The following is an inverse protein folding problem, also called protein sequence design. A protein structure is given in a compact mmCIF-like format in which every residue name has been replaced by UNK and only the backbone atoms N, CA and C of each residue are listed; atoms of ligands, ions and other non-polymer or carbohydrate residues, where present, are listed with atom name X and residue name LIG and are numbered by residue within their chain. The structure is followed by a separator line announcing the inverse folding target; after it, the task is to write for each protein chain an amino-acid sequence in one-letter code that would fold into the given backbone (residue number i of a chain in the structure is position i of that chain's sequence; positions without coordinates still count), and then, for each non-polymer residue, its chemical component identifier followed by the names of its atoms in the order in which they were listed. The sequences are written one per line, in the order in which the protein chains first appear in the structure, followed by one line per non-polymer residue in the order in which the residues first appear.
data_IF_355905961108
#
_entry.id   IF_355905961108
#
_cell.length_a   1.000
_cell.length_b   1.000
_cell.length_c   1.000
_cell.angle_alpha   90.00
_cell.angle_beta   90.00
_cell.angle_gamma   90.00
#
_symmetry.space_group_name_H-M   'P 1'
#
loop_
_entity.id
_entity.type
_entity.pdbx_description
1 polymer ?
#
# COMPACT_ATOMS: atom_id res chain seq x y z
N UNK A 1 -28.10 -0.26 2.91
CA UNK A 1 -26.84 -0.43 2.30
C UNK A 1 -26.77 0.32 0.70
N UNK A 2 -25.52 1.10 1.00
CA UNK A 2 -25.77 1.70 -0.83
C UNK A 2 -25.32 0.58 -1.87
N UNK A 3 -25.87 1.00 -2.99
CA UNK A 3 -25.40 0.08 -4.41
C UNK A 3 -23.68 0.10 -5.09
N UNK A 4 -23.63 -0.76 -5.52
CA UNK A 4 -22.15 0.07 -6.32
C UNK A 4 -22.99 0.70 -7.33
N UNK A 5 -21.80 1.75 -7.91
CA UNK A 5 -22.14 2.75 -7.92
C UNK A 5 -22.09 2.09 -10.08
N UNK A 6 -22.76 3.00 -10.59
CA UNK A 6 -23.56 2.57 -12.10
C UNK A 6 -22.37 2.67 -13.23
N UNK A 7 -21.01 3.59 -12.90
CA UNK A 7 -19.71 3.55 -13.73
C UNK A 7 -19.23 2.03 -13.45
N UNK A 8 -19.43 1.26 -14.87
CA UNK A 8 -18.82 -0.19 -15.08
C UNK A 8 -19.40 -0.81 -14.93
N UNK A 9 -20.68 -0.52 -14.95
CA UNK A 9 -22.00 -1.96 -15.10
C UNK A 9 -22.24 -2.32 -17.09
N UNK A 10 -21.73 -0.97 -17.81
CA UNK A 10 -21.80 -1.64 -18.80
C UNK A 10 -20.80 -2.44 -19.60
N UNK A 11 -19.30 -2.72 -18.85
CA UNK A 11 -18.74 -3.71 -19.04
C UNK A 11 -18.77 -5.06 -17.90
N UNK A 12 -19.28 -4.63 -16.94
CA UNK A 12 -19.28 -6.01 -16.18
C UNK A 12 -21.07 -5.75 -15.88
N UNK A 13 -22.05 -6.11 -16.65
CA UNK A 13 -23.77 -6.03 -16.27
C UNK A 13 -23.80 -6.97 -15.21
N UNK A 14 -23.41 -8.27 -14.95
CA UNK A 14 -23.72 -8.92 -13.51
C UNK A 14 -23.68 -8.10 -12.22
N UNK A 15 -22.62 -7.20 -12.28
CA UNK A 15 -22.80 -6.54 -11.12
C UNK A 15 -23.66 -5.35 -10.81
N UNK A 16 -24.56 -4.98 -11.94
CA UNK A 16 -25.58 -3.94 -11.47
C UNK A 16 -26.17 -4.26 -10.37
N UNK A 17 -27.01 -3.49 -9.63
CA UNK A 17 -27.61 -3.68 -8.35
C UNK A 17 -27.08 -4.78 -7.28
N UNK A 18 -26.33 -4.94 -6.99
CA UNK A 18 -25.55 -5.80 -5.75
C UNK A 18 -24.65 -4.85 -4.63
N UNK A 19 -24.49 -5.51 -3.77
CA UNK A 19 -24.20 -4.31 -2.68
C UNK A 19 -22.06 -4.69 -2.42
N UNK A 20 -21.52 -3.41 -1.92
CA UNK A 20 -20.53 -3.86 -1.76
C UNK A 20 -19.81 -5.24 -1.13
N UNK A 21 -20.32 -5.12 -0.07
CA UNK A 21 -20.51 -6.78 0.50
C UNK A 21 -20.57 -7.81 -0.72
N UNK A 22 -21.57 -8.04 -1.43
CA UNK A 22 -21.48 -8.78 -2.49
C UNK A 22 -20.65 -8.51 -3.68
N UNK A 23 -19.91 -7.78 -4.09
CA UNK A 23 -18.96 -7.37 -4.47
C UNK A 23 -17.66 -8.12 -4.35
N UNK A 24 -17.32 -7.70 -3.36
CA UNK A 24 -16.20 -8.65 -2.41
C UNK A 24 -16.47 -10.18 -2.60
N UNK A 25 -17.63 -10.55 -2.35
CA UNK A 25 -17.73 -12.02 -2.39
C UNK A 25 -17.27 -12.70 -3.87
N UNK A 26 -17.73 -12.07 -5.23
CA UNK A 26 -17.57 -11.74 -5.96
C UNK A 26 -15.87 -11.88 -6.28
N UNK A 27 -15.41 -10.96 -5.96
CA UNK A 27 -13.29 -10.86 -5.50
C UNK A 27 -12.86 -11.52 -5.51
N UNK A 28 -13.31 -12.35 -4.39
CA UNK A 28 -12.88 -13.49 -3.43
C UNK A 28 -13.23 -14.90 -4.01
N UNK A 29 -14.48 -15.05 -4.57
CA UNK A 29 -14.68 -16.18 -5.46
C UNK A 29 -14.01 -16.62 -6.86
N UNK A 30 -13.85 -15.39 -7.58
CA UNK A 30 -12.62 -15.15 -8.85
C UNK A 30 -11.19 -15.44 -8.13
N UNK A 31 -11.05 -15.16 -7.15
CA UNK A 31 -9.41 -15.48 -6.09
C UNK A 31 -9.23 -17.09 -6.42
N UNK A 32 -10.26 -17.27 -5.46
CA UNK A 32 -10.52 -18.68 -5.27
C UNK A 32 -10.26 -19.63 -6.75
N UNK A 33 -10.96 -19.29 -7.34
CA UNK A 33 -11.07 -19.49 -9.09
C UNK A 33 -9.58 -20.22 -9.93
N UNK A 34 -8.31 -18.91 -9.13
CA UNK A 34 -7.80 -18.72 -9.86
C UNK A 34 -6.75 -19.10 -9.03
N UNK A 35 -6.49 -19.75 -8.20
CA UNK A 35 -5.78 -20.05 -7.14
C UNK A 35 -5.18 -19.18 -6.06
N UNK A 36 -5.48 -18.17 -6.21
CA UNK A 36 -4.91 -16.95 -5.29
C UNK A 36 -5.61 -16.84 -3.82
N UNK A 37 -4.60 -16.06 -2.77
CA UNK A 37 -5.05 -16.07 -1.51
C UNK A 37 -5.49 -14.97 -1.36
N UNK A 38 -6.35 -14.61 0.00
CA UNK A 38 -7.07 -13.17 0.17
C UNK A 38 -6.50 -12.88 1.50
N UNK A 39 -6.21 -11.54 1.95
CA UNK A 39 -6.30 -11.06 3.45
C UNK A 39 -7.47 -10.39 3.30
N UNK A 40 -7.94 -9.55 4.30
CA UNK A 40 -8.65 -8.44 4.56
C UNK A 40 -8.34 -7.41 5.17
N UNK A 41 -8.07 -6.30 4.38
CA UNK A 41 -7.64 -5.13 4.85
C UNK A 41 -8.14 -4.03 5.65
N UNK A 42 -8.80 -3.64 6.81
CA UNK A 42 -9.18 -2.33 6.93
C UNK A 42 -8.49 -0.79 6.74
N UNK A 43 -8.44 -0.78 5.46
CA UNK A 43 -8.16 0.30 5.24
C UNK A 43 -8.23 1.77 5.52
N UNK A 44 -9.51 2.18 6.01
CA UNK A 44 -10.21 3.05 6.24
C UNK A 44 -11.36 2.95 7.43
N UNK A 45 -11.22 3.91 8.27
CA UNK A 45 -12.75 3.86 9.13
C UNK A 45 -14.04 4.55 8.28
N UNK A 46 -13.92 5.21 7.42
CA UNK A 46 -15.02 5.43 6.59
C UNK A 46 -14.48 5.88 4.83
N UNK A 47 -15.24 6.36 4.25
CA UNK A 47 -14.85 6.52 2.79
C UNK A 47 -13.72 7.67 2.63
N UNK A 48 -13.91 8.56 3.81
CA UNK A 48 -13.41 10.20 3.82
C UNK A 48 -11.55 9.99 4.06
N UNK A 49 -11.13 9.49 4.51
CA UNK A 49 -9.57 9.28 4.79
C UNK A 49 -9.51 7.98 5.74
N UNK A 50 -7.92 8.18 5.94
CA UNK A 50 -7.41 7.23 6.95
C UNK A 50 -7.13 7.69 8.72
N UNK A 51 -7.34 6.89 9.65
CA UNK A 51 -7.25 7.75 10.74
C UNK A 51 -5.68 6.90 11.43
N UNK A 52 -5.05 7.88 12.51
CA UNK A 52 -4.14 8.06 13.50
C UNK A 52 -4.04 6.64 13.97
N UNK A 53 -5.79 6.45 14.09
CA UNK A 53 -5.81 5.40 14.94
C UNK A 53 -7.23 4.77 14.88
N UNK A 54 -7.39 3.48 15.24
CA UNK A 54 -8.27 2.33 14.91
C UNK A 54 -9.92 2.27 15.65
N UNK A 55 -10.04 3.71 15.41
CA UNK A 55 -11.21 4.48 16.02
C UNK A 55 -11.27 5.76 15.63
N UNK A 56 -12.52 6.28 15.84
CA UNK A 56 -12.81 7.98 15.64
C UNK A 56 -14.36 8.03 16.31
N UNK A 57 -13.89 9.43 16.58
CA UNK A 57 -15.32 10.30 17.28
C UNK A 57 -16.70 9.45 16.96
N UNK A 58 -16.80 8.96 15.44
CA UNK A 58 -17.98 8.68 14.89
C UNK A 58 -18.05 7.28 14.91
N UNK A 59 -17.00 6.38 14.59
CA UNK A 59 -16.78 4.79 14.66
C UNK A 59 -16.11 4.73 15.91
N UNK A 60 -16.42 4.09 17.06
CA UNK A 60 -16.08 4.06 18.35
C UNK A 60 -14.82 2.19 18.20
N UNK A 61 -14.08 1.81 18.42
CA UNK A 61 -13.88 0.83 19.06
C UNK A 61 -14.62 -0.64 18.90
N UNK A 62 -15.78 -0.71 19.25
CA UNK A 62 -16.46 -1.52 19.63
C UNK A 62 -17.08 -1.85 17.87
N UNK A 63 -17.71 -0.96 17.12
CA UNK A 63 -17.75 -1.24 15.88
C UNK A 63 -16.81 -1.39 14.65
N UNK A 64 -15.62 -1.36 15.44
CA UNK A 64 -14.25 -1.88 14.28
C UNK A 64 -14.45 -3.64 14.82
N UNK A 65 -14.73 -3.45 16.08
CA UNK A 65 -14.21 -4.97 16.38
C UNK A 65 -15.51 -5.77 15.84
N UNK A 66 -16.88 -5.12 15.95
CA UNK A 66 -17.87 -5.86 15.28
C UNK A 66 -17.87 -6.06 13.98
N UNK A 67 -17.10 -5.36 13.06
CA UNK A 67 -17.37 -5.27 11.38
C UNK A 67 -16.09 -6.03 11.41
N UNK A 68 -14.84 -6.34 12.02
CA UNK A 68 -14.43 -7.58 12.24
C UNK A 68 -14.89 -9.02 12.30
N UNK A 69 -15.56 -8.86 13.49
CA UNK A 69 -16.29 -9.97 13.66
C UNK A 69 -17.20 -10.63 12.57
N UNK A 70 -17.80 -9.84 12.03
CA UNK A 70 -18.93 -9.80 10.85
C UNK A 70 -18.04 -10.55 9.61
N UNK A 71 -16.85 -9.99 8.91
CA UNK A 71 -16.21 -10.24 8.05
C UNK A 71 -15.64 -11.97 8.22
N UNK A 72 -14.78 -12.01 9.52
CA UNK A 72 -14.24 -13.15 10.36
C UNK A 72 -15.76 -14.34 9.69
N UNK A 73 -16.58 -13.95 10.29
CA UNK A 73 -18.07 -14.93 10.35
C UNK A 73 -18.24 -15.12 8.33
N UNK A 74 -18.54 -14.43 7.77
CA UNK A 74 -18.81 -14.11 6.59
C UNK A 74 -17.95 -15.28 5.71
N UNK A 75 -16.43 -15.41 5.63
CA UNK A 75 -15.61 -16.16 5.19
C UNK A 75 -14.98 -16.98 6.40
N UNK A 76 -15.38 -17.47 7.15
CA UNK A 76 -15.39 -18.45 8.41
C UNK A 76 -14.73 -19.98 7.53
N UNK A 77 -15.94 -20.85 6.73
CA UNK A 77 -15.16 -21.74 5.88
C UNK A 77 -15.09 -21.44 4.22
N UNK A 78 -14.81 -20.13 4.18
CA UNK A 78 -13.62 -20.24 2.78
C UNK A 78 -12.11 -19.68 2.81
N UNK A 79 -11.52 -20.90 2.92
CA UNK A 79 -9.99 -20.89 3.15
C UNK A 79 -9.49 -19.91 2.15
N UNK A 80 -9.90 -19.05 1.25
CA UNK A 80 -9.34 -18.30 0.52
C UNK A 80 -8.89 -16.98 1.37
N UNK A 81 -9.68 -16.69 2.04
CA UNK A 81 -9.57 -15.73 2.93
C UNK A 81 -8.06 -16.50 3.88
N UNK A 82 -7.22 -15.62 3.74
CA UNK A 82 -6.18 -16.82 5.28
C UNK A 82 -5.51 -15.80 6.16
N UNK A 83 -6.64 -14.06 5.83
CA UNK A 83 -5.81 -13.36 7.09
C UNK A 83 -6.95 -12.04 7.21
N UNK A 84 -6.08 -11.49 8.31
CA UNK A 84 -6.99 -9.97 8.29
C UNK A 84 -5.61 -9.06 8.46
N UNK A 85 -5.73 -8.00 8.20
CA UNK A 85 -5.01 -6.79 8.45
C UNK A 85 -5.94 -5.89 9.10
N UNK A 86 -5.52 -5.46 10.58
CA UNK A 86 -6.49 -5.15 11.40
C UNK A 86 -6.81 -3.40 11.32
N UNK A 87 -5.88 -2.79 10.80
CA UNK A 87 -6.19 -1.51 10.64
C UNK A 87 -5.06 -0.95 10.04
N UNK A 88 -5.04 0.08 8.92
CA UNK A 88 -3.93 0.02 7.66
C UNK A 88 -3.25 1.38 8.48
N UNK A 89 -2.02 1.70 8.75
CA UNK A 89 -0.90 2.13 8.72
C UNK A 89 -1.34 3.30 10.19
N UNK A 90 -1.17 2.62 10.92
CA UNK A 90 -1.52 3.26 12.80
C UNK A 90 0.04 4.03 12.61
N UNK A 91 -0.51 5.50 12.74
CA UNK A 91 0.40 6.65 12.99
C UNK A 91 -0.39 7.79 14.31
N UNK A 92 0.72 8.93 13.98
CA UNK A 92 0.28 9.97 14.79
C UNK A 92 0.45 9.86 16.19
N UNK A 93 -0.85 9.25 17.18
CA UNK A 93 -0.86 9.64 18.38
C UNK A 93 -1.08 8.04 18.38
N UNK A 94 -0.44 6.88 18.03
CA UNK A 94 -0.60 5.39 17.83
C UNK A 94 0.66 5.56 18.21
N UNK A 95 0.61 4.20 19.44
CA UNK A 95 2.03 3.82 20.12
C UNK A 95 2.01 2.73 20.59
N UNK A 96 3.36 1.91 20.98
CA UNK A 96 3.63 0.78 20.68
C UNK A 96 3.81 0.43 22.54
N UNK A 97 3.47 -0.46 23.23
CA UNK A 97 3.43 -0.92 24.80
C UNK A 97 3.78 0.18 25.42
N UNK A 98 3.02 1.05 25.75
CA UNK A 98 3.15 2.47 26.12
C UNK A 98 2.06 1.71 27.84
N UNK A 99 1.18 0.94 27.51
CA UNK A 99 -0.05 0.54 28.34
C UNK A 99 -1.31 1.17 28.70
N UNK A 100 -1.17 2.16 27.62
CA UNK A 100 -2.20 3.59 27.23
C UNK A 100 -3.30 2.24 26.61
N UNK A 101 -4.69 2.20 26.58
CA UNK A 101 -5.37 1.32 25.78
C UNK A 101 -6.00 2.01 25.07
N UNK A 102 -5.86 3.19 24.87
CA UNK A 102 -6.49 4.21 24.36
C UNK A 102 -5.44 4.95 23.09
N UNK A 103 -4.25 4.10 23.45
CA UNK A 103 -3.26 4.49 21.86
C UNK A 103 -2.48 3.72 21.73
N UNK A 104 -1.75 2.76 22.34
CA UNK A 104 -1.55 1.35 22.28
C UNK A 104 -2.04 0.38 21.23
N UNK A 105 -1.32 0.90 19.95
CA UNK A 105 -1.74 -0.30 18.88
C UNK A 105 -1.56 -1.52 19.10
N UNK A 106 -0.50 -2.32 20.07
CA UNK A 106 -0.16 -3.68 20.83
C UNK A 106 -1.57 -3.75 21.21
N UNK A 107 -1.80 -3.44 22.02
CA UNK A 107 -2.55 -3.64 22.65
C UNK A 107 -4.59 -3.53 21.86
N UNK A 108 -4.08 -2.88 21.01
CA UNK A 108 -5.43 -2.63 20.35
C UNK A 108 -6.11 -3.89 19.29
N UNK A 109 -4.80 -4.62 18.80
CA UNK A 109 -4.18 -5.33 18.00
C UNK A 109 -4.16 -6.75 18.54
N UNK A 110 -4.41 -6.69 19.97
CA UNK A 110 -4.37 -8.22 21.01
C UNK A 110 -6.22 -8.40 20.97
N UNK A 111 -6.75 -6.96 21.31
CA UNK A 111 -8.31 -7.06 21.10
C UNK A 111 -8.76 -7.73 20.27
N UNK A 112 -8.43 -6.70 19.03
CA UNK A 112 -9.22 -7.11 17.29
C UNK A 112 -9.23 -8.16 17.56
N UNK A 113 -7.66 -8.82 17.46
CA UNK A 113 -7.14 -10.27 16.71
C UNK A 113 -8.00 -11.45 17.51
N UNK A 114 -8.15 -11.33 19.01
CA UNK A 114 -8.96 -12.45 20.15
C UNK A 114 -10.52 -12.08 19.27
N UNK A 115 -10.59 -10.83 18.76
CA UNK A 115 -12.39 -11.38 18.63
C UNK A 115 -12.70 -11.70 17.43
N UNK A 116 -11.75 -11.47 16.12
CA UNK A 116 -11.82 -12.08 14.96
C UNK A 116 -11.62 -13.45 15.49
N UNK A 117 -10.50 -13.86 16.19
CA UNK A 117 -9.94 -15.18 16.47
C UNK A 117 -11.41 -16.02 17.19
N UNK A 118 -11.79 -15.36 18.18
CA UNK A 118 -12.87 -16.21 18.60
C UNK A 118 -14.15 -16.72 17.72
N UNK A 119 -13.79 -15.91 16.56
CA UNK A 119 -14.99 -16.17 15.89
C UNK A 119 -14.56 -17.41 14.31
N UNK A 120 -13.36 -16.55 14.01
CA UNK A 120 -12.49 -18.26 12.79
C UNK A 120 -11.24 -18.14 13.67
N UNK A 121 -10.62 -19.23 14.20
CA UNK A 121 -9.13 -19.59 14.92
C UNK A 121 -8.26 -20.31 13.73
N UNK A 122 -8.29 -19.81 12.38
CA UNK A 122 -7.87 -20.35 11.03
C UNK A 122 -7.12 -19.51 10.61
N UNK A 123 -7.33 -18.12 10.71
CA UNK A 123 -6.70 -17.06 10.17
C UNK A 123 -6.12 -16.13 10.87
N UNK A 124 -4.85 -16.08 10.48
CA UNK A 124 -3.62 -15.09 10.55
C UNK A 124 -4.10 -13.52 10.80
N UNK A 125 -3.87 -12.91 11.98
CA UNK A 125 -3.81 -11.45 12.29
C UNK A 125 -2.59 -11.11 11.77
N UNK A 126 -2.70 -10.22 10.93
CA UNK A 126 -2.12 -9.40 10.56
C UNK A 126 -1.35 -7.91 11.16
N UNK A 127 -0.69 -7.38 11.57
CA UNK A 127 -0.48 -6.33 12.51
C UNK A 127 0.76 -5.64 12.16
N UNK A 128 0.30 -4.68 11.44
CA UNK A 128 1.13 -3.46 10.92
C UNK A 128 1.69 -2.84 12.32
N UNK A 129 2.82 -1.66 12.23
CA UNK A 129 3.80 -1.29 13.35
C UNK A 129 2.88 0.22 13.05
N UNK A 130 3.60 1.13 13.88
CA UNK A 130 3.22 2.61 14.22
C UNK A 130 4.40 3.54 13.22
N UNK A 131 4.17 4.71 13.42
CA UNK A 131 4.87 5.91 12.57
C UNK A 131 6.07 6.10 13.50
N UNK A 132 6.43 5.65 14.92
CA UNK A 132 7.33 6.06 15.53
C UNK A 132 7.70 5.12 16.64
N UNK A 133 8.91 4.75 16.53
CA UNK A 133 9.96 3.53 17.75
C UNK A 133 9.47 4.27 19.17
N UNK A 134 9.84 3.37 19.99
CA UNK A 134 9.94 3.90 21.08
C UNK A 134 10.71 4.86 21.61
N UNK A 135 11.36 5.25 21.11
CA UNK A 135 12.71 6.06 21.03
C UNK A 135 12.90 7.41 20.47
N UNK A 136 11.50 7.73 19.74
CA UNK A 136 10.72 8.36 18.97
C UNK A 136 11.32 8.98 17.73
N UNK A 137 12.03 8.03 17.71
CA UNK A 137 12.43 8.36 15.69
C UNK A 137 11.52 7.79 14.55
N UNK A 138 11.28 8.66 14.25
CA UNK A 138 10.14 8.03 12.68
C UNK A 138 10.77 7.53 11.81
N UNK A 139 9.62 6.48 11.39
CA UNK A 139 9.22 5.91 10.17
C UNK A 139 8.37 6.23 9.16
N UNK A 140 7.86 5.46 8.25
CA UNK A 140 6.80 5.67 7.50
C UNK A 140 5.09 4.85 8.61
N UNK A 141 4.66 5.48 8.25
CA UNK A 141 3.40 5.16 9.02
C UNK A 141 3.17 3.48 8.69
N UNK A 142 2.81 3.26 9.25
CA UNK A 142 2.89 1.25 10.06
C UNK A 142 3.76 0.56 9.81
N UNK A 143 5.05 1.26 9.51
CA UNK A 143 6.52 0.76 9.60
C UNK A 143 7.32 0.58 10.94
N UNK A 144 6.66 1.41 12.07
CA UNK A 144 7.62 1.29 13.05
C UNK A 144 7.40 0.24 14.09
N UNK A 145 8.21 -1.13 13.95
CA UNK A 145 8.04 -2.37 14.38
C UNK A 145 9.32 -2.93 15.32
N UNK A 146 10.21 -1.64 15.80
CA UNK A 146 11.03 -2.15 15.94
C UNK A 146 11.35 -2.55 17.56
N UNK A 147 10.29 -2.24 18.24
CA UNK A 147 9.47 -2.85 19.82
C UNK A 147 8.96 -4.16 19.57
N UNK A 148 8.94 -4.48 18.43
CA UNK A 148 7.63 -5.67 18.43
C UNK A 148 8.29 -7.46 18.78
N UNK A 149 9.57 -7.04 19.21
CA UNK A 149 10.35 -8.16 19.64
C UNK A 149 10.24 -8.50 21.17
N UNK A 150 10.51 -7.56 21.69
CA UNK A 150 10.27 -7.29 23.22
C UNK A 150 8.73 -6.37 23.89
N UNK A 151 7.74 -6.55 23.38
CA UNK A 151 6.57 -6.14 23.59
C UNK A 151 5.60 -6.70 22.35
N UNK A 152 5.16 -8.18 22.08
CA UNK A 152 5.04 -9.08 21.37
C UNK A 152 3.62 -8.48 22.01
N UNK A 153 2.75 -8.90 20.40
CA UNK A 153 1.40 -8.95 20.48
C UNK A 153 0.92 -10.19 20.60
N UNK A 154 0.25 -10.44 22.20
CA UNK A 154 0.40 -12.26 22.04
C UNK A 154 -0.83 -12.14 22.05
N UNK A 155 -1.91 -12.94 20.93
CA UNK A 155 -3.32 -13.69 20.88
C UNK A 155 -3.50 -14.40 21.71
N UNK A 156 -4.65 -15.16 22.03
CA UNK A 156 -5.13 -16.34 22.51
C UNK A 156 -5.00 -17.54 22.09
N UNK A 157 -5.51 -17.29 20.82
CA UNK A 157 -4.91 -18.29 19.63
C UNK A 157 -3.51 -18.16 18.87
N UNK A 158 -2.15 -19.42 19.63
CA UNK A 158 -0.99 -19.12 19.11
C UNK A 158 -0.94 -19.43 17.97
N UNK A 159 0.11 -19.02 17.55
CA UNK A 159 0.61 -18.87 15.80
C UNK A 159 0.04 -18.64 14.70
N UNK A 160 -0.71 -17.12 15.29
CA UNK A 160 -1.56 -16.26 14.18
C UNK A 160 -0.63 -14.80 13.67
N UNK A 161 -0.21 -14.46 14.48
CA UNK A 161 0.55 -12.99 14.26
C UNK A 161 1.45 -13.16 13.42
N UNK A 162 1.27 -12.11 12.37
CA UNK A 162 1.97 -11.91 11.15
C UNK A 162 2.47 -10.61 11.51
N UNK A 163 3.96 -9.99 11.43
CA UNK A 163 4.00 -8.44 11.81
C UNK A 163 3.83 -8.24 10.45
N UNK A 164 3.43 -6.47 9.86
CA UNK A 164 3.22 -6.53 8.20
C UNK A 164 3.69 -4.43 8.16
N UNK A 165 5.03 -4.65 8.05
CA UNK A 165 5.54 -2.86 8.05
C UNK A 165 4.70 -2.87 6.71
N UNK A 166 4.92 -1.23 6.33
CA UNK A 166 5.26 -0.73 4.83
C UNK A 166 6.45 0.23 5.01
N UNK A 167 6.80 0.47 3.56
CA UNK A 167 8.49 0.80 3.23
C UNK A 167 8.08 1.45 1.97
N UNK A 168 9.17 2.52 1.64
CA UNK A 168 8.51 3.53 0.81
C UNK A 168 9.62 4.26 -0.08
N UNK A 169 10.55 5.07 -1.15
CA UNK A 169 11.40 5.33 -1.39
C UNK A 169 11.34 6.97 -1.13
N UNK A 170 11.88 7.62 -1.72
CA UNK A 170 12.61 9.46 -1.53
C UNK A 170 11.37 10.21 -2.12
N UNK A 171 10.76 9.35 -3.11
CA UNK A 171 9.25 9.87 -4.15
C UNK A 171 7.96 10.21 -3.48
N UNK A 172 7.92 9.38 -2.05
CA UNK A 172 6.84 9.42 -1.76
C UNK A 172 7.38 10.44 -0.38
N UNK A 173 8.15 10.03 0.64
CA UNK A 173 8.60 11.23 1.86
C UNK A 173 10.05 11.01 1.89
N UNK A 174 10.90 12.04 1.89
CA UNK A 174 12.27 12.29 2.27
C UNK A 174 13.02 11.98 3.31
N UNK A 175 12.98 10.97 3.32
CA UNK A 175 13.64 10.22 4.89
C UNK A 175 14.86 10.65 5.04
N UNK A 176 15.72 10.45 6.55
CA UNK A 176 17.07 11.40 6.36
C UNK A 176 18.26 10.22 5.65
N UNK A 177 17.73 8.81 5.63
CA UNK A 177 17.99 7.85 5.07
C UNK A 177 18.82 7.69 3.46
N UNK A 178 17.48 8.28 2.77
CA UNK A 178 17.90 8.47 1.78
C UNK A 178 19.13 9.55 0.92
N UNK A 179 19.33 10.53 1.69
CA UNK A 179 20.16 11.64 1.97
C UNK A 179 21.91 11.02 2.38
N UNK A 180 21.78 9.67 3.02
CA UNK A 180 23.06 9.07 3.43
C UNK A 180 24.64 8.80 2.30
N UNK A 181 25.52 9.44 2.34
CA UNK A 181 26.78 8.88 1.43
C UNK A 181 26.67 7.76 1.14
N UNK A 182 26.03 6.87 1.78
CA UNK A 182 26.12 5.43 1.93
C UNK A 182 24.86 4.61 1.46
N UNK A 183 23.69 5.48 0.75
CA UNK A 183 22.75 4.76 0.09
C UNK A 183 23.12 4.10 -1.68
N UNK A 184 22.41 3.35 -1.71
CA UNK A 184 21.36 2.38 -0.96
C UNK A 184 22.02 1.02 0.35
N UNK A 185 23.25 1.47 0.37
CA UNK A 185 23.58 0.48 0.78
C UNK A 185 23.55 0.34 2.65
N UNK A 186 23.23 1.52 3.41
CA UNK A 186 22.58 1.72 4.40
C UNK A 186 20.92 0.90 4.67
N UNK A 187 20.57 0.46 3.51
CA UNK A 187 18.99 0.11 4.01
C UNK A 187 18.82 -1.14 4.26
N UNK A 188 19.49 -2.01 4.14
CA UNK A 188 19.55 -3.29 5.22
C UNK A 188 19.62 -2.67 6.71
N UNK A 189 20.36 -1.90 7.10
CA UNK A 189 20.48 -1.43 8.42
C UNK A 189 19.42 -0.90 8.79
N UNK A 190 18.76 -0.02 8.33
CA UNK A 190 17.44 0.51 8.48
C UNK A 190 15.99 -0.45 8.65
N UNK A 191 16.04 -1.10 7.75
CA UNK A 191 15.16 -1.90 7.73
C UNK A 191 15.43 -3.45 8.69
N UNK A 192 16.38 -3.49 8.99
CA UNK A 192 16.73 -4.38 10.05
C UNK A 192 16.72 -3.63 11.95
N UNK A 193 16.71 -2.47 11.87
CA UNK A 193 16.27 -1.58 12.81
C UNK A 193 14.75 -1.71 13.02
N UNK A 194 13.80 -1.30 12.11
CA UNK A 194 13.10 -1.33 11.91
C UNK A 194 11.79 -2.31 12.21
N UNK A 195 12.09 -3.24 11.43
CA UNK A 195 11.13 -4.26 11.21
C UNK A 195 11.76 -5.77 10.74
N UNK A 196 12.67 -5.85 10.11
CA UNK A 196 13.10 -6.76 9.11
C UNK A 196 14.33 -8.07 10.64
N UNK A 197 14.44 -7.45 11.67
CA UNK A 197 14.85 -8.07 13.07
C UNK A 197 13.91 -9.49 13.12
N UNK A 198 12.72 -9.15 12.95
CA UNK A 198 11.93 -10.06 13.51
C UNK A 198 11.35 -11.73 12.65
N UNK A 199 11.92 -11.08 11.30
CA UNK A 199 11.81 -12.36 10.25
C UNK A 199 13.63 -12.77 11.01
N UNK A 200 14.73 -12.00 10.60
CA UNK A 200 15.89 -12.48 10.66
C UNK A 200 16.61 -13.65 11.84
N UNK A 201 15.45 -13.21 13.19
CA UNK A 201 15.68 -13.62 14.17
C UNK A 201 15.04 -14.71 15.21
N UNK A 202 14.38 -15.10 13.69
CA UNK A 202 13.06 -15.90 13.65
C UNK A 202 12.17 -15.55 15.01
N UNK A 203 11.93 -14.68 15.09
CA UNK A 203 11.04 -14.18 16.22
C UNK A 203 9.33 -14.05 15.77
N UNK A 204 8.73 -14.23 14.45
CA UNK A 204 7.86 -13.94 13.82
C UNK A 204 7.47 -13.66 12.34
N UNK A 205 6.64 -14.53 11.54
CA UNK A 205 6.50 -14.09 10.37
C UNK A 205 6.52 -12.49 10.05
N UNK A 206 7.14 -12.33 8.77
CA UNK A 206 7.22 -10.74 8.04
C UNK A 206 6.27 -10.68 6.77
N UNK A 207 5.36 -9.59 6.61
CA UNK A 207 4.82 -9.14 5.06
C UNK A 207 5.05 -7.90 5.27
N UNK A 208 6.23 -7.79 4.34
CA UNK A 208 5.68 -5.93 3.57
C UNK A 208 4.66 -6.00 2.97
N UNK A 209 3.82 -5.37 3.98
CA UNK A 209 2.68 -5.20 3.15
C UNK A 209 1.70 -4.28 2.15
N UNK A 210 2.87 -3.59 2.55
CA UNK A 210 2.94 -2.01 1.18
C UNK A 210 4.26 -1.54 0.64
N UNK A 211 4.67 -1.36 -0.40
CA UNK A 211 5.66 -0.95 -0.87
C UNK A 211 5.29 -0.58 -2.42
N UNK A 212 5.74 0.75 -2.96
CA UNK A 212 5.26 0.99 -3.95
C UNK A 212 6.79 2.44 -4.50
N UNK A 213 6.31 2.02 -5.98
CA UNK A 213 7.26 3.23 -6.65
C UNK A 213 6.83 3.26 -8.23
N UNK A 214 6.74 4.69 -8.52
CA UNK A 214 6.75 4.75 -10.22
C UNK A 214 7.93 4.59 -10.88
N UNK A 215 9.23 4.21 -9.96
CA UNK A 215 10.44 3.91 -10.89
C UNK A 215 10.98 5.01 -11.66
N UNK A 216 10.87 5.73 -11.88
CA UNK A 216 10.95 7.11 -12.50
C UNK A 216 12.39 7.67 -11.95
N UNK A 217 12.78 7.97 -10.72
CA UNK A 217 14.12 8.01 -9.93
C UNK A 217 15.17 7.18 -9.92
N UNK A 218 16.31 7.63 -10.08
CA UNK A 218 17.30 6.91 -9.95
C UNK A 218 17.67 6.30 -8.85
N UNK A 219 17.12 6.95 -7.45
CA UNK A 219 16.97 6.86 -6.30
C UNK A 219 16.25 5.72 -6.06
N UNK A 220 14.21 5.79 -6.35
CA UNK A 220 13.49 4.59 -6.49
C UNK A 220 14.37 3.13 -7.33
N UNK A 221 15.21 3.46 -8.02
CA UNK A 221 15.47 2.57 -8.62
C UNK A 221 16.54 1.32 -7.91
N UNK A 222 17.61 2.42 -7.03
CA UNK A 222 18.42 2.07 -6.38
C UNK A 222 17.58 1.07 -5.28
N UNK A 223 16.74 1.77 -4.40
CA UNK A 223 15.95 1.63 -3.47
C UNK A 223 14.87 0.42 -3.62
N UNK A 224 14.42 0.07 -5.18
CA UNK A 224 13.51 -0.96 -5.10
C UNK A 224 14.47 -2.30 -5.29
N UNK A 225 15.37 -2.11 -5.82
CA UNK A 225 16.72 -2.88 -6.48
C UNK A 225 16.92 -3.59 -5.21
N UNK A 226 17.51 -2.65 -4.26
CA UNK A 226 17.91 -2.53 -2.87
C UNK A 226 17.34 -4.09 -1.85
N UNK A 227 15.85 -3.14 -1.90
CA UNK A 227 14.49 -3.69 -0.99
C UNK A 227 14.59 -5.20 -1.32
N UNK A 228 14.23 -5.12 -3.23
CA UNK A 228 13.89 -6.76 -3.54
C UNK A 228 15.15 -7.79 -3.05
N UNK A 229 16.24 -7.19 -3.86
CA UNK A 229 17.68 -8.12 -2.81
C UNK A 229 17.25 -8.47 -1.11
N UNK A 230 16.70 -7.36 -0.54
CA UNK A 230 16.80 -7.83 1.16
C UNK A 230 15.68 -8.75 1.36
N UNK A 231 14.82 -8.66 0.67
CA UNK A 231 12.72 -9.88 0.64
C UNK A 231 13.84 -11.14 -0.04
N UNK A 232 14.73 -11.20 -1.00
CA UNK A 232 14.80 -12.24 -1.58
C UNK A 232 15.47 -13.02 -0.38
N UNK A 233 16.73 -12.32 0.13
CA UNK A 233 17.68 -12.72 0.47
C UNK A 233 17.13 -13.04 2.08
N UNK A 234 16.21 -12.71 2.43
CA UNK A 234 15.68 -12.91 3.94
C UNK A 234 14.05 -13.74 4.14
N UNK A 235 13.28 -13.79 2.64
CA UNK A 235 12.34 -14.89 2.89
C UNK A 235 11.27 -13.98 3.31
N UNK A 236 11.17 -12.89 3.60
CA UNK A 236 9.82 -11.92 3.49
C UNK A 236 9.17 -11.98 2.86
N UNK A 237 7.74 -12.06 2.72
CA UNK A 237 6.87 -12.37 1.81
C UNK A 237 6.83 -10.56 1.77
N UNK A 238 5.63 -10.24 0.91
CA UNK A 238 5.35 -8.81 0.10
C UNK A 238 4.14 -8.64 -0.47
N UNK A 239 3.76 -7.70 -0.48
CA UNK A 239 2.32 -7.55 -1.19
C UNK A 239 2.79 -5.77 -2.09
N UNK A 240 2.68 -5.63 -3.04
CA UNK A 240 3.23 -4.05 -4.01
C UNK A 240 1.67 -3.38 -3.88
N UNK A 241 2.39 -2.22 -3.85
CA UNK A 241 1.45 -0.90 -3.70
C UNK A 241 1.76 -0.60 -5.05
N UNK A 242 0.93 -0.72 -6.10
CA UNK A 242 -0.40 -1.30 -6.45
C UNK A 242 -0.77 -2.21 -7.34
N UNK A 243 -1.60 -2.81 -7.46
CA UNK A 243 -2.20 -3.43 -8.75
C UNK A 243 -2.16 -2.09 -9.88
N UNK A 244 -2.93 -1.42 -9.19
CA UNK A 244 -3.99 0.06 -9.84
C UNK A 244 -3.25 1.25 -10.34
N UNK A 245 -3.11 1.49 -11.29
CA UNK A 245 -2.17 2.81 -12.10
C UNK A 245 -2.58 4.19 -11.17
N UNK A 246 -3.22 3.99 -10.85
CA UNK A 246 -4.58 5.45 -10.28
C UNK A 246 -3.82 5.80 -8.92
N UNK A 247 -2.92 5.15 -8.00
CA UNK A 247 -1.91 5.85 -6.62
C UNK A 247 -1.57 6.54 -7.83
N UNK A 248 -1.56 8.21 -7.46
CA UNK A 248 -0.96 9.49 -7.98
C UNK A 248 0.59 9.42 -7.67
N UNK A 249 1.41 8.75 -6.68
CA UNK A 249 2.28 9.12 -6.25
C UNK A 249 3.57 7.52 -6.32
N UNK A 250 2.71 6.78 -6.83
CA UNK A 250 3.91 5.30 -7.09
C UNK A 250 3.15 4.65 -8.16
N UNK A 251 1.88 4.79 -8.86
CA UNK A 251 1.26 4.28 -9.73
C UNK A 251 0.87 2.65 -9.46
N UNK A 252 1.17 2.30 -10.41
CA UNK A 252 0.54 0.71 -10.76
C UNK A 252 1.60 -0.30 -11.05
N UNK A 253 0.87 -1.61 -11.03
CA UNK A 253 1.36 -3.14 -12.20
C UNK A 253 0.60 -2.76 -13.36
N UNK A 254 -0.08 -2.42 -13.69
CA UNK A 254 -0.58 -1.85 -14.81
C UNK A 254 -0.41 -0.23 -15.38
N UNK A 255 -0.39 -0.17 -16.49
CA UNK A 255 -0.06 1.48 -17.05
C UNK A 255 -2.00 1.85 -16.78
N UNK A 256 -1.97 3.49 -17.39
CA UNK A 256 -2.78 3.91 -16.71
C UNK A 256 -4.43 3.59 -17.44
N UNK A 257 -4.34 2.47 -18.80
CA UNK A 257 -5.59 2.41 -19.70
C UNK A 257 -5.95 0.97 -18.77
N UNK A 258 -5.76 0.70 -17.84
CA UNK A 258 -5.87 -0.81 -16.91
C UNK A 258 -5.25 -2.42 -18.03
N UNK A 259 -4.86 -1.86 -18.90
CA UNK A 259 -5.00 -2.98 -19.44
C UNK A 259 -2.89 -4.04 -20.17
N UNK A 260 -2.36 -2.70 -19.93
CA UNK A 260 -1.16 -3.09 -20.17
C UNK A 260 -0.23 -3.48 -18.82
N UNK A 261 0.51 -4.40 -18.28
CA UNK A 261 1.65 -4.68 -17.40
C UNK A 261 2.44 -3.70 -17.54
N UNK A 262 2.97 -2.88 -16.56
CA UNK A 262 4.39 -2.17 -15.87
C UNK A 262 5.20 -2.95 -16.25
N UNK A 263 5.82 -3.52 -17.45
CA UNK A 263 6.73 -4.47 -17.37
C UNK A 263 8.10 -4.43 -16.45
N UNK A 264 8.98 -3.34 -16.34
CA UNK A 264 9.50 -2.21 -16.07
C UNK A 264 9.83 -2.54 -14.09
N UNK A 265 8.51 -2.40 -13.92
CA UNK A 265 8.25 -3.05 -12.48
C UNK A 265 8.17 -4.52 -12.09
N UNK A 266 7.69 -4.87 -12.93
CA UNK A 266 7.47 -6.50 -13.12
C UNK A 266 9.03 -7.07 -13.07
N UNK A 267 10.17 -6.38 -14.04
CA UNK A 267 11.05 -7.11 -14.53
C UNK A 267 11.88 -6.92 -13.05
N UNK A 268 11.70 -5.43 -12.18
CA UNK A 268 12.91 -5.12 -11.47
C UNK A 268 12.23 -5.62 -10.26
N UNK A 269 11.15 -6.59 -10.08
CA UNK A 269 10.38 -7.49 -8.89
C UNK A 269 10.18 -8.52 -9.56
N UNK A 270 11.06 -9.41 -10.59
CA UNK A 270 10.75 -11.12 -11.01
C UNK A 270 11.71 -12.03 -10.00
N UNK A 271 12.75 -11.39 -8.96
CA UNK A 271 13.17 -11.83 -7.88
C UNK A 271 12.44 -12.07 -6.67
N UNK A 272 11.68 -11.74 -6.78
CA UNK A 272 10.60 -12.20 -5.18
C UNK A 272 8.93 -12.79 -6.09
N UNK A 273 8.43 -12.52 -6.91
CA UNK A 273 7.70 -12.85 -7.77
C UNK A 273 7.59 -14.45 -7.62
N UNK A 274 8.55 -14.87 -8.52
CA UNK A 274 8.95 -15.87 -8.44
C UNK A 274 10.25 -16.97 -7.90
N UNK A 275 9.94 -16.85 -6.52
CA UNK A 275 11.54 -17.36 -5.48
C UNK A 275 11.48 -18.73 -5.91
N UNK A 276 12.98 -18.28 -6.43
CA UNK A 276 13.44 -20.01 -7.22
C UNK A 276 12.95 -21.03 -6.26
N UNK A 277 13.21 -21.83 -7.05
CA UNK A 277 12.32 -23.34 -5.48
C UNK A 277 13.94 -23.84 -5.55
N UNK A 278 14.17 -23.61 -5.09
CA UNK A 278 16.04 -23.74 -4.44
C UNK A 278 15.53 -24.45 -2.92
N UNK A 279 15.93 -25.94 -2.49
CA UNK A 279 15.93 -27.08 -3.18
C UNK A 279 16.59 -27.91 -2.35
N UNK A 280 15.71 -28.79 -1.88
CA UNK A 280 16.09 -30.13 -1.45
C UNK A 280 16.77 -30.77 -2.42
N UNK A 281 17.99 -30.58 -2.38
CA UNK A 281 19.14 -32.07 -2.95
C UNK A 281 18.96 -32.75 -4.74
N UNK A 282 19.80 -32.24 -5.23
CA UNK A 282 20.33 -33.20 -6.33
C UNK A 282 20.05 -33.15 -8.12
N UNK A 283 20.85 -32.59 -8.75
CA UNK A 283 20.96 -33.41 -10.32
C UNK A 283 21.29 -32.40 -11.30
N UNK A 284 22.91 -32.46 -11.24
CA UNK A 284 23.56 -32.07 -12.32
C UNK A 284 22.84 -31.91 -14.22
N UNK A 285 23.07 -31.28 -14.71
CA UNK A 285 22.90 -31.07 -15.89
C UNK A 285 22.89 -29.71 -17.02
N UNK A 286 24.40 -29.81 -17.18
CA UNK A 286 24.67 -28.93 -18.26
C UNK A 286 23.98 -28.65 -19.49
N UNK A 287 23.39 -27.31 -20.20
CA UNK A 287 23.53 -27.46 -21.57
C UNK A 287 23.72 -25.29 -21.94
N UNK A 288 24.57 -25.46 -22.72
CA UNK A 288 25.09 -24.02 -23.03
C UNK A 288 23.93 -24.02 -24.56
N UNK A 289 23.20 -22.89 -24.87
CA UNK A 289 23.15 -22.60 -26.17
C UNK A 289 22.65 -21.37 -26.42
N UNK A 290 24.21 -20.48 -27.44
CA UNK A 290 24.41 -19.59 -27.70
C UNK A 290 23.07 -18.94 -28.96
N UNK A 291 22.28 -17.99 -28.98
CA UNK A 291 21.96 -17.54 -30.71
C UNK A 291 21.51 -16.26 -30.29
N UNK A 292 22.21 -15.16 -30.98
CA UNK A 292 21.82 -14.02 -31.39
C UNK A 292 21.13 -14.19 -32.94
N UNK A 293 20.02 -13.43 -32.74
CA UNK A 293 19.78 -12.83 -34.50
C UNK A 293 19.36 -11.68 -34.23
N UNK A 294 19.73 -10.53 -34.93
CA UNK A 294 19.12 -9.24 -35.20
C UNK A 294 18.22 -9.05 -36.04
N UNK A 295 17.11 -8.27 -35.63
CA UNK A 295 16.34 -7.87 -36.73
C UNK A 295 15.43 -6.47 -36.92
N UNK A 296 16.27 -5.89 -37.67
CA UNK A 296 15.85 -4.68 -37.82
C UNK A 296 14.53 -3.98 -38.63
N UNK A 297 13.56 -3.65 -38.26
CA UNK A 297 12.30 -3.46 -38.76
C UNK A 297 11.84 -1.82 -38.61
N UNK A 298 12.00 -1.12 -39.14
CA UNK A 298 11.61 0.68 -39.43
C UNK A 298 10.04 0.89 -39.64
N UNK A 299 9.79 1.23 -38.94
CA UNK A 299 8.27 2.06 -39.61
C UNK A 299 7.39 3.28 -38.96
N UNK A 300 7.87 4.39 -39.54
CA UNK A 300 7.13 5.68 -39.12
C UNK A 300 6.20 5.74 -38.17
N UNK A 301 6.42 7.28 -37.89
CA UNK A 301 5.56 7.71 -36.65
C UNK A 301 4.45 9.06 -37.23
N UNK A 302 3.58 8.82 -35.90
CA UNK A 302 2.38 10.00 -35.82
C UNK A 302 2.74 10.80 -34.45
N UNK A 303 2.47 11.79 -34.56
CA UNK A 303 2.75 13.09 -34.27
C UNK A 303 1.48 13.48 -32.83
N UNK A 304 2.35 13.15 -31.04
CA UNK A 304 1.67 13.68 -30.25
C UNK A 304 1.18 15.25 -30.39
N UNK A 305 0.04 14.85 -29.94
CA UNK A 305 -0.74 16.63 -30.25
C UNK A 305 -0.17 16.91 -28.41
N UNK A 306 -0.20 18.49 -28.38
CA UNK A 306 0.45 18.96 -27.43
C UNK A 306 0.37 18.77 -25.63
N UNK A 307 0.85 18.65 -25.19
CA UNK A 307 0.76 18.16 -23.78
C UNK A 307 1.18 19.83 -23.11
N UNK A 308 -0.28 19.77 -21.92
CA UNK A 308 0.11 21.31 -20.81
C UNK A 308 1.87 21.35 -20.49
N UNK A 309 1.73 22.27 -21.02
CA UNK A 309 3.53 22.54 -20.11
C UNK A 309 3.15 23.45 -18.94
N UNK A 310 3.97 23.29 -18.03
CA UNK A 310 3.66 23.89 -16.55
C UNK A 310 3.90 25.58 -16.95
N UNK A 311 2.60 26.47 -16.73
CA UNK A 311 2.92 27.43 -16.63
C UNK A 311 2.65 28.67 -15.33
N UNK A 312 3.60 29.66 -15.39
CA UNK A 312 4.29 30.03 -13.97
C UNK A 312 3.33 30.11 -12.57
N UNK A 313 3.89 30.27 -11.46
CA UNK A 313 2.99 30.54 -10.59
C UNK A 313 2.58 31.43 -10.44
N UNK A 314 0.90 31.72 -10.21
CA UNK A 314 0.52 32.98 -9.79
C UNK A 314 1.58 34.03 -8.78
N UNK A 315 1.58 35.33 -9.09
CA UNK A 315 2.20 36.13 -7.88
C UNK A 315 1.58 35.98 -6.83
N UNK A 316 2.94 35.76 -5.62
CA UNK A 316 2.76 36.63 -4.13
C UNK A 316 1.69 37.82 -3.94
N UNK A 317 0.97 38.05 -3.47
CA UNK A 317 0.43 38.81 -2.19
C UNK A 317 -0.76 38.65 -1.62
N UNK A 318 -0.29 37.96 -0.13
CA UNK A 318 -1.99 37.66 0.40
C UNK A 318 -1.08 36.57 1.60
N UNK A 319 -1.64 36.47 2.83
CA UNK A 319 -1.81 35.37 3.88
C UNK A 319 -2.12 34.39 3.76
N UNK A 320 -2.80 34.40 2.03
CA UNK A 320 -3.37 32.62 1.88
C UNK A 320 -2.84 32.57 0.11
N UNK A 321 -2.15 30.93 0.24
CA UNK A 321 -1.32 30.75 -0.72
C UNK A 321 -1.86 29.38 -1.34
N UNK A 322 -2.06 29.17 -2.47
CA UNK A 322 -2.94 28.43 -3.32
C UNK A 322 -1.65 26.99 -4.25
N UNK A 323 -1.26 25.99 -3.83
CA UNK A 323 -0.76 24.89 -4.94
C UNK A 323 -1.72 24.15 -5.46
N UNK A 324 -1.84 24.07 -6.83
CA UNK A 324 -2.25 23.38 -7.48
C UNK A 324 -1.21 22.24 -8.07
N UNK A 325 -2.69 21.14 -8.02
CA UNK A 325 -1.80 20.31 -8.03
C UNK A 325 -2.26 18.84 -9.18
N UNK A 326 -1.50 18.89 -10.56
CA UNK A 326 -2.18 17.73 -11.08
C UNK A 326 -2.33 16.36 -10.51
N UNK A 327 -3.60 15.95 -10.56
CA UNK A 327 -3.51 14.45 -10.43
C UNK A 327 -3.73 13.52 -11.59
N UNK A 328 -4.74 12.33 -11.83
CA UNK A 328 -4.59 11.50 -13.09
C UNK A 328 -5.39 11.88 -14.15
N UNK A 329 -4.78 11.60 -15.32
CA UNK A 329 -5.66 12.38 -16.39
C UNK A 329 -5.59 11.49 -17.44
N UNK A 330 -6.86 11.62 -18.17
CA UNK A 330 -6.93 10.39 -19.01
C UNK A 330 -7.51 11.17 -20.79
N UNK A 331 -7.75 10.71 -21.43
CA UNK A 331 -8.19 11.35 -23.13
C UNK A 331 -8.89 12.25 -22.84
N UNK A 332 -10.42 12.68 -22.20
CA UNK A 332 -11.19 13.31 -21.68
C UNK A 332 -11.16 14.12 -21.09
N UNK A 333 -10.23 14.33 -19.53
CA UNK A 333 -10.41 14.40 -18.76
C UNK A 333 -9.26 14.81 -17.21
N UNK A 334 -9.64 15.33 -16.45
CA UNK A 334 -8.62 14.95 -15.34
C UNK A 334 -8.70 15.46 -13.90
N UNK A 335 -8.03 15.39 -12.90
CA UNK A 335 -8.69 15.74 -11.83
C UNK A 335 -7.11 16.11 -11.36
N UNK A 336 -7.64 17.14 -10.79
CA UNK A 336 -6.24 18.27 -9.77
C UNK A 336 -6.79 18.55 -8.16
N UNK A 337 -6.17 18.24 -7.96
CA UNK A 337 -5.85 18.66 -6.29
C UNK A 337 -5.54 20.15 -5.93
N UNK A 338 -6.17 20.90 -5.43
CA UNK A 338 -5.87 22.40 -4.60
C UNK A 338 -5.58 22.54 -3.48
N UNK A 339 -4.72 22.18 -3.10
CA UNK A 339 -3.75 22.52 -1.70
C UNK A 339 -3.98 24.05 -1.13
N UNK A 340 -4.81 25.00 -0.33
CA UNK A 340 -4.84 26.31 0.39
C UNK A 340 -4.74 26.55 1.58
N UNK A 341 -3.51 26.99 2.02
CA UNK A 341 -2.57 27.00 3.34
C UNK A 341 -2.48 28.45 3.16
N UNK A 342 -3.68 29.31 4.60
CA UNK A 342 -3.51 30.18 5.16
C UNK A 342 -2.56 30.49 6.33
N UNK A 343 -1.79 31.31 6.20
CA UNK A 343 -0.19 31.71 7.67
C UNK A 343 -1.62 32.50 9.03
N UNK A 344 -2.87 32.70 8.70
CA UNK A 344 -3.58 33.89 9.58
C UNK A 344 -5.05 32.91 9.03
N UNK A 345 -6.02 33.20 10.31
CA UNK A 345 -7.34 33.32 9.76
C UNK A 345 -7.79 34.12 9.34
N UNK A 346 -8.58 33.75 8.11
CA UNK A 346 -9.28 34.41 6.76
C UNK A 346 -10.71 34.47 6.80
N UNK A 347 -11.20 35.61 6.11
CA UNK A 347 -13.06 35.26 6.22
C UNK A 347 -13.36 35.05 5.04
N UNK A 348 -12.71 34.75 4.29
CA UNK A 348 -12.69 33.86 2.82
C UNK A 348 -11.30 33.67 1.70
N UNK A 349 -11.52 32.57 0.87
CA UNK A 349 -10.49 33.18 -0.02
C UNK A 349 -10.98 32.58 -1.54
N UNK A 350 -10.51 32.76 -2.33
CA UNK A 350 -11.02 32.29 -4.25
C UNK A 350 -9.64 31.43 -4.92
N UNK A 351 -9.68 30.47 -5.16
CA UNK A 351 -8.79 30.33 -6.26
C UNK A 351 -9.25 29.99 -7.93
N UNK A 352 -8.23 30.32 -8.70
CA UNK A 352 -9.05 30.37 -10.01
C UNK A 352 -7.62 29.73 -10.94
N UNK A 353 -7.22 28.94 -11.90
CA UNK A 353 -6.83 28.58 -12.80
C UNK A 353 -6.86 28.27 -14.23
N UNK A 354 -6.37 28.67 -15.20
CA UNK A 354 -6.85 28.27 -16.59
C UNK A 354 -6.61 27.08 -16.60
N UNK A 355 -7.66 26.51 -17.62
CA UNK A 355 -7.97 25.77 -17.78
C UNK A 355 -8.63 24.95 -19.42
N UNK A 356 -8.02 25.41 -20.52
CA UNK A 356 -8.41 25.77 -21.56
C UNK A 356 -8.97 24.84 -22.38
N UNK A 357 -10.15 24.29 -22.87
CA UNK A 357 -11.02 23.46 -23.34
C UNK A 357 -11.36 22.57 -22.81
N UNK A 358 -11.74 22.96 -21.50
CA UNK A 358 -12.97 22.15 -20.24
C UNK A 358 -14.53 22.20 -20.57
N UNK A 359 -15.24 21.26 -20.73
CA UNK A 359 -16.64 21.99 -21.05
C UNK A 359 -17.23 21.39 -20.13
N UNK A 360 -16.87 20.88 -18.83
CA UNK A 360 -17.94 20.24 -17.54
C UNK A 360 -16.98 20.68 -16.58
N UNK A 361 -17.25 21.13 -15.47
CA UNK A 361 -16.61 20.71 -13.82
C UNK A 361 -17.38 19.99 -13.15
N UNK A 362 -17.37 18.96 -12.60
CA UNK A 362 -17.89 18.08 -11.27
C UNK A 362 -17.33 18.06 -10.50
N UNK A 363 -17.60 18.05 -9.11
CA UNK A 363 -17.26 18.00 -7.72
C UNK A 363 -17.67 16.62 -7.40
#
# INVERSE_FOLDING_TARGET
ASSVADWGTTANPDLKGITPLQLMDRAIASAKANGLNVFLDQHRPTTDGQSELWYTNDLPESQWISDWKMLADRYKDDPTVIGVDLHNEPHGQASWGTGDTGTDWRLAAERGGDAVLSVNPKLLVIVEGTDKQPDGSGTWWGGALGAAGDKPVELSVPNRVVYSPHDYPASIYAQSWFSSPDYPNNLPGVWDAHWGYLAKKSIAPVLLGEFGTKLETTSDKQWLSTLVSYLQTTGISSSFWSFNPDSGDTGGLVMSHWVTPEQAKLDAMAPILHPATGGSGSGSGSSSGSGSSSGSGSSSGSTPAPQPQPQPAPSTSGAVTATWQPGGSWSSGYVADLDVTAKSAVAGWTVSWASPGTTSVGN
#
